data_IF_675933014483
#
_entry.id   IF_675933014483
#
_cell.length_a   1.000
_cell.length_b   1.000
_cell.length_c   1.000
_cell.angle_alpha   90.00
_cell.angle_beta   90.00
_cell.angle_gamma   90.00
#
_symmetry.space_group_name_H-M   'P 1'
#
loop_
_entity.id
_entity.type
_entity.pdbx_description
1 polymer ?
#
# COMPACT_ATOMS: atom_id res chain seq x y z
N UNK A 1 -27.73 -0.96 -29.34
CA UNK A 1 -26.56 -2.14 -28.39
C UNK A 1 -25.71 -1.90 -27.38
N UNK A 2 -25.37 -1.57 -26.25
CA UNK A 2 -25.58 -1.33 -25.14
C UNK A 2 -24.50 -2.27 -25.20
N UNK A 3 -22.35 -1.93 -25.41
CA UNK A 3 -21.44 -2.40 -25.16
C UNK A 3 -21.27 -2.65 -23.80
N UNK A 4 -20.97 -3.82 -23.56
CA UNK A 4 -20.80 -4.06 -21.80
C UNK A 4 -19.32 -3.28 -21.78
N UNK A 5 -19.27 -2.15 -20.78
CA UNK A 5 -18.25 -1.19 -20.32
C UNK A 5 -17.22 -1.68 -19.48
N UNK A 6 -16.97 -3.19 -19.67
CA UNK A 6 -16.24 -4.43 -19.02
C UNK A 6 -14.42 -3.79 -19.52
N UNK A 7 -13.88 -2.97 -18.21
CA UNK A 7 -12.50 -2.53 -17.88
C UNK A 7 -11.73 -3.50 -16.70
N UNK A 8 -10.52 -3.41 -17.15
CA UNK A 8 -9.25 -4.20 -16.60
C UNK A 8 -8.52 -3.23 -16.12
N UNK A 9 -8.13 -3.20 -14.50
CA UNK A 9 -7.13 -3.02 -13.91
C UNK A 9 -6.56 -3.90 -13.56
N UNK A 10 -4.66 -3.85 -13.73
CA UNK A 10 -3.82 -4.92 -13.35
C UNK A 10 -3.03 -4.44 -12.40
N UNK A 11 -3.29 -5.10 -10.91
CA UNK A 11 -1.87 -4.58 -9.78
C UNK A 11 -0.62 -5.71 -9.92
N UNK A 12 0.52 -5.19 -9.90
CA UNK A 12 1.60 -5.63 -9.64
C UNK A 12 2.17 -5.89 -7.71
N UNK A 13 2.49 -7.08 -7.91
CA UNK A 13 2.96 -7.23 -6.29
C UNK A 13 4.68 -7.18 -6.46
N UNK A 14 5.03 -5.99 -7.50
CA UNK A 14 6.67 -5.63 -7.96
C UNK A 14 7.31 -4.50 -7.25
N UNK A 15 6.40 -4.07 -6.47
CA UNK A 15 6.79 -2.95 -6.07
C UNK A 15 8.48 -3.26 -5.12
N UNK A 16 9.72 -2.44 -5.88
CA UNK A 16 11.01 -2.89 -5.10
C UNK A 16 11.17 -1.73 -3.95
N UNK A 17 11.57 -2.35 -2.55
CA UNK A 17 12.16 -1.84 -1.35
C UNK A 17 12.94 -0.46 -2.53
N UNK A 18 12.41 0.93 -2.37
CA UNK A 18 13.01 1.84 -1.48
C UNK A 18 13.81 2.26 -0.49
N UNK A 19 14.97 2.59 0.07
CA UNK A 19 15.46 3.32 1.54
C UNK A 19 15.18 5.02 1.36
N UNK A 20 14.68 5.17 0.32
CA UNK A 20 15.05 6.85 0.31
C UNK A 20 14.00 7.43 -0.79
N UNK A 21 12.88 6.71 -0.92
CA UNK A 21 11.67 7.44 -1.46
C UNK A 21 10.99 8.52 -0.86
N UNK A 22 10.53 8.74 0.00
CA UNK A 22 9.89 8.92 0.88
C UNK A 22 10.85 10.54 1.05
N UNK A 23 12.06 10.06 1.72
CA UNK A 23 12.96 11.69 2.17
C UNK A 23 14.42 10.73 1.80
N UNK A 24 14.72 11.27 1.69
CA UNK A 24 16.54 11.44 1.65
C UNK A 24 17.55 11.24 3.05
N UNK A 25 18.96 10.24 2.74
CA UNK A 25 19.64 10.47 4.07
C UNK A 25 19.50 11.57 4.64
N UNK A 26 19.13 11.98 6.01
CA UNK A 26 19.34 13.05 6.15
C UNK A 26 19.53 13.24 7.52
N UNK A 27 19.90 14.42 8.61
CA UNK A 27 19.19 14.29 9.87
C UNK A 27 18.36 15.91 10.39
N UNK A 28 17.98 15.87 10.92
CA UNK A 28 17.24 16.90 11.85
C UNK A 28 17.34 17.43 13.29
N UNK A 29 17.36 18.56 13.16
CA UNK A 29 17.61 19.01 15.09
C UNK A 29 16.39 19.50 15.89
N UNK A 30 16.11 18.65 17.00
CA UNK A 30 15.02 18.94 17.70
C UNK A 30 13.65 18.39 16.80
N UNK A 31 12.50 18.92 16.78
CA UNK A 31 11.65 18.11 16.46
C UNK A 31 11.14 18.92 15.10
N UNK A 32 12.23 19.04 14.61
CA UNK A 32 12.01 19.66 12.88
C UNK A 32 11.36 18.33 11.88
N UNK A 33 11.14 18.82 11.23
CA UNK A 33 10.47 17.79 9.77
C UNK A 33 11.89 17.23 9.31
N UNK A 34 11.67 16.31 8.32
CA UNK A 34 12.39 15.55 7.57
C UNK A 34 11.94 16.51 6.18
N UNK A 35 13.13 17.04 5.40
CA UNK A 35 12.70 17.52 4.25
C UNK A 35 12.46 16.26 3.35
N UNK A 36 11.13 16.15 2.75
CA UNK A 36 10.42 15.49 1.66
C UNK A 36 11.40 15.31 -0.05
N UNK A 37 11.05 14.26 -0.40
CA UNK A 37 11.38 14.07 -1.69
C UNK A 37 10.58 15.03 -2.45
N UNK A 38 9.76 15.28 -3.84
CA UNK A 38 9.20 15.98 -4.37
C UNK A 38 8.13 14.58 -4.70
N UNK A 39 8.41 13.63 -4.82
CA UNK A 39 8.15 12.69 -5.27
C UNK A 39 6.55 12.07 -4.37
N UNK A 40 7.56 12.18 -3.02
CA UNK A 40 6.59 11.60 -1.81
C UNK A 40 5.31 13.22 -1.84
N UNK A 41 5.53 14.19 -1.91
CA UNK A 41 4.84 15.25 -1.44
C UNK A 41 3.80 15.29 -2.56
N UNK A 42 3.64 14.21 -3.76
CA UNK A 42 2.36 14.17 -4.69
C UNK A 42 2.11 12.87 -4.40
N UNK A 43 2.35 11.79 -3.95
CA UNK A 43 2.11 10.46 -3.62
C UNK A 43 2.48 9.46 -5.18
N UNK A 44 3.57 9.96 -5.28
CA UNK A 44 4.33 9.30 -6.90
C UNK A 44 5.38 8.33 -6.19
N UNK A 45 5.74 8.34 -4.80
CA UNK A 45 6.53 6.89 -4.70
C UNK A 45 6.14 5.67 -4.75
N UNK A 46 5.39 5.24 -5.18
CA UNK A 46 4.95 3.64 -5.67
C UNK A 46 3.97 3.83 -6.65
N UNK A 47 2.92 2.56 -6.81
CA UNK A 47 2.34 2.68 -8.12
C UNK A 47 1.26 3.29 -8.39
N UNK A 48 0.42 3.70 -9.43
CA UNK A 48 -0.52 4.56 -8.92
C UNK A 48 -1.25 3.74 -8.43
N UNK A 49 -2.42 4.15 -7.63
CA UNK A 49 -3.83 3.91 -7.45
C UNK A 49 -3.38 2.55 -6.36
N UNK A 50 -2.24 2.54 -5.63
CA UNK A 50 -2.16 2.01 -4.65
C UNK A 50 -1.30 2.15 -3.59
N UNK A 51 -1.09 1.99 -2.29
CA UNK A 51 -0.62 2.56 -1.26
C UNK A 51 -0.04 1.38 -0.20
N UNK A 52 1.62 1.87 0.02
CA UNK A 52 2.28 1.08 0.43
C UNK A 52 2.61 1.20 1.95
N UNK A 53 3.59 0.62 2.79
CA UNK A 53 4.18 0.74 3.59
C UNK A 53 5.24 1.23 3.35
N UNK A 54 5.37 2.42 4.78
CA UNK A 54 6.63 3.19 5.10
C UNK A 54 7.95 2.79 5.60
N UNK A 55 9.37 2.56 5.20
CA UNK A 55 10.03 2.51 5.68
C UNK A 55 11.33 3.39 6.61
N UNK A 56 11.09 3.33 7.67
CA UNK A 56 12.55 4.47 8.09
C UNK A 56 13.60 3.50 8.77
N UNK A 57 14.73 3.72 8.06
CA UNK A 57 16.10 3.41 7.89
C UNK A 57 17.14 4.41 8.57
N UNK A 58 17.90 3.80 9.85
CA UNK A 58 18.80 4.65 10.16
C UNK A 58 20.11 3.36 10.87
N UNK A 59 21.33 4.77 10.06
CA UNK A 59 22.43 4.25 10.50
C UNK A 59 23.21 4.10 11.86
N UNK A 60 22.54 4.86 13.13
CA UNK A 60 22.24 4.79 14.63
C UNK A 60 21.66 4.62 15.71
N UNK A 61 21.54 4.63 16.55
CA UNK A 61 20.26 4.69 17.32
C UNK A 61 19.57 5.56 17.70
N UNK A 62 18.38 5.98 17.31
CA UNK A 62 17.09 7.25 17.43
C UNK A 62 16.08 6.65 18.08
N UNK A 63 15.85 5.23 18.49
CA UNK A 63 14.96 4.52 19.20
C UNK A 63 14.46 5.06 20.54
N UNK A 64 14.80 6.24 20.88
CA UNK A 64 14.27 7.25 22.08
C UNK A 64 13.97 8.58 20.96
N UNK A 65 13.51 8.29 20.26
CA UNK A 65 12.51 9.28 19.66
C UNK A 65 11.25 8.69 18.47
N UNK A 66 10.31 9.47 18.75
CA UNK A 66 9.05 9.00 18.20
C UNK A 66 8.98 9.68 16.80
N UNK A 67 8.89 9.37 15.82
CA UNK A 67 8.45 9.41 14.73
C UNK A 67 6.80 9.24 14.40
N UNK A 68 6.83 11.00 14.26
CA UNK A 68 5.31 10.70 13.47
C UNK A 68 5.15 10.97 12.21
N UNK A 69 4.33 9.47 11.15
CA UNK A 69 4.42 9.80 9.64
C UNK A 69 2.73 10.62 9.88
N UNK A 70 2.95 11.52 8.69
CA UNK A 70 1.55 11.90 7.91
C UNK A 70 1.60 11.99 6.34
N UNK A 71 0.05 11.71 6.29
CA UNK A 71 0.01 11.52 4.99
C UNK A 71 -1.51 10.88 4.78
N UNK A 72 -1.89 10.61 3.66
CA UNK A 72 -2.85 9.75 3.20
C UNK A 72 -3.50 8.66 3.01
N UNK A 73 -4.44 7.90 3.15
CA UNK A 73 -4.46 6.41 2.53
C UNK A 73 -4.98 6.53 1.79
N UNK A 74 -5.19 5.35 1.23
CA UNK A 74 -5.66 4.78 -0.87
C UNK A 74 -7.30 5.42 -0.36
N UNK A 75 -7.61 6.17 0.11
CA UNK A 75 -9.03 6.09 -0.07
C UNK A 75 -9.16 8.66 -0.11
N UNK A 76 -7.51 8.78 0.06
CA UNK A 76 -7.26 9.91 -0.05
C UNK A 76 -7.49 10.55 1.61
N UNK A 77 -7.99 9.59 3.05
CA UNK A 77 -8.37 10.58 3.63
C UNK A 77 -7.07 10.34 4.47
N UNK A 78 -6.64 11.64 5.79
CA UNK A 78 -5.34 12.03 6.42
C UNK A 78 -5.26 10.96 7.40
N UNK A 79 -4.20 10.27 7.59
CA UNK A 79 -3.95 9.23 8.83
C UNK A 79 -2.86 9.51 9.27
N UNK A 80 -2.35 9.66 10.52
CA UNK A 80 -1.53 9.52 10.81
C UNK A 80 -0.71 8.12 11.71
N UNK A 81 0.52 7.94 11.46
CA UNK A 81 1.58 6.61 12.31
C UNK A 81 2.21 7.46 13.35
N UNK A 82 2.61 6.90 14.79
CA UNK A 82 3.71 7.39 15.27
C UNK A 82 4.70 6.10 15.69
N UNK A 83 5.67 5.76 15.25
CA UNK A 83 6.70 4.86 14.75
C UNK A 83 8.09 5.03 15.98
N UNK A 84 8.20 3.95 16.78
CA UNK A 84 9.10 4.11 17.63
C UNK A 84 10.91 4.31 16.89
N UNK A 85 11.82 5.47 17.00
CA UNK A 85 12.72 5.00 16.03
C UNK A 85 13.36 4.01 15.74
N UNK A 86 14.22 3.87 14.55
CA UNK A 86 15.04 2.72 14.62
C UNK A 86 16.28 2.95 15.12
N UNK A 87 16.79 1.66 15.92
CA UNK A 87 17.84 1.44 16.92
C UNK A 87 19.30 0.42 15.33
N UNK A 88 19.66 1.82 14.24
CA UNK A 88 20.48 1.14 13.88
C UNK A 88 20.07 0.15 12.82
N UNK A 89 19.05 0.16 12.46
CA UNK A 89 17.79 -0.91 11.61
C UNK A 89 17.03 -0.34 10.70
N UNK A 90 16.34 -1.30 10.13
CA UNK A 90 14.51 -0.58 9.63
C UNK A 90 13.30 -0.91 10.41
N UNK A 91 12.73 0.25 10.27
CA UNK A 91 11.16 0.11 10.91
C UNK A 91 10.96 -0.08 9.92
N UNK A 92 9.22 -0.50 10.01
CA UNK A 92 8.24 -0.24 8.93
C UNK A 92 7.15 -0.17 9.58
N UNK A 93 6.39 0.76 8.78
CA UNK A 93 4.48 1.29 9.19
C UNK A 93 3.80 0.14 9.47
N UNK A 94 3.06 0.06 10.39
CA UNK A 94 2.08 -1.08 9.98
C UNK A 94 0.84 -0.48 9.62
N UNK A 95 0.44 0.77 8.86
CA UNK A 95 -0.56 1.33 7.94
C UNK A 95 0.20 1.40 6.56
N UNK A 96 -0.97 1.37 5.49
CA UNK A 96 -0.48 1.31 3.65
C UNK A 96 -0.41 3.29 3.95
N UNK A 97 0.11 4.28 3.10
CA UNK A 97 -0.16 5.20 2.65
C UNK A 97 -0.03 5.10 1.30
N UNK A 98 -0.87 6.07 0.59
CA UNK A 98 -0.87 6.97 -0.73
C UNK A 98 0.00 7.90 -1.10
N UNK A 99 -0.13 8.86 0.13
CA UNK A 99 0.78 9.90 0.42
C UNK A 99 1.72 9.97 1.57
N UNK A 100 3.24 10.79 1.58
CA UNK A 100 3.32 11.03 2.98
C UNK A 100 3.57 12.87 2.74
N UNK A 101 3.15 13.25 4.18
CA UNK A 101 3.08 14.39 3.80
C UNK A 101 4.03 15.48 4.71
N UNK A 102 4.21 15.12 6.20
CA UNK A 102 5.46 15.08 6.92
C UNK A 102 6.04 13.67 8.14
N UNK A 103 6.97 13.76 8.05
CA UNK A 103 7.71 12.93 9.02
C UNK A 103 8.63 14.14 9.93
N UNK A 104 8.11 13.79 11.13
CA UNK A 104 8.54 14.64 12.17
C UNK A 104 9.11 13.67 13.62
N UNK A 105 10.13 14.04 14.23
CA UNK A 105 10.26 13.44 15.15
C UNK A 105 9.60 14.02 16.74
N UNK A 106 9.31 13.83 17.87
CA UNK A 106 8.98 14.33 18.91
C UNK A 106 11.24 14.95 19.61
N UNK A 107 11.87 14.40 19.10
CA UNK A 107 13.34 15.17 19.02
C UNK A 107 14.06 14.72 18.14
N UNK A 108 15.27 14.60 18.08
CA UNK A 108 16.33 14.88 16.81
C UNK A 108 16.23 13.72 16.05
N UNK A 109 15.98 13.43 14.55
CA UNK A 109 15.99 12.39 14.10
C UNK A 109 18.16 12.48 13.56
N UNK A 110 18.36 11.95 14.38
CA UNK A 110 19.74 11.90 14.38
C UNK A 110 20.39 10.61 13.35
N UNK A 111 21.70 10.88 12.82
CA UNK A 111 22.29 9.88 12.05
C UNK A 111 21.78 9.07 11.10
N UNK A 112 21.46 10.25 10.03
CA UNK A 112 21.45 9.76 8.27
C UNK A 112 20.10 8.76 8.88
N UNK A 113 19.55 8.75 8.86
CA UNK A 113 17.88 8.44 8.94
C UNK A 113 17.02 9.00 7.70
N UNK A 114 16.87 7.62 7.25
CA UNK A 114 16.20 7.74 5.41
C UNK A 114 14.79 7.38 5.64
N UNK A 115 13.90 8.11 4.74
CA UNK A 115 12.28 7.55 4.65
C UNK A 115 12.00 6.77 3.31
N UNK A 116 11.69 5.53 3.14
CA UNK A 116 11.46 4.62 1.92
C UNK A 116 10.46 4.16 1.72
N UNK A 117 9.90 3.42 0.55
CA UNK A 117 8.74 2.47 0.58
C UNK A 117 9.46 0.81 0.71
N UNK A 118 8.58 -0.07 1.90
CA UNK A 118 8.44 -1.26 1.76
C UNK A 118 8.34 -2.21 0.47
N UNK A 119 9.25 -3.20 0.21
CA UNK A 119 8.66 -3.62 -0.88
C UNK A 119 6.67 -4.56 -0.95
N UNK A 120 6.47 -4.80 -2.20
CA UNK A 120 5.24 -4.99 -2.13
C UNK A 120 4.59 -6.26 -1.88
N UNK A 121 5.98 -6.79 -1.27
CA UNK A 121 5.82 -8.63 -0.47
C UNK A 121 5.75 -8.10 0.83
N UNK A 122 5.70 -7.01 0.98
CA UNK A 122 5.31 -6.79 2.48
C UNK A 122 3.45 -6.44 2.60
N UNK A 123 3.00 -6.51 1.11
CA UNK A 123 1.45 -6.20 0.78
C UNK A 123 0.88 -4.54 0.72
N UNK A 124 0.25 -4.86 0.33
CA UNK A 124 -0.63 -2.91 -0.05
C UNK A 124 -1.71 -3.30 -0.55
N UNK A 125 -2.35 -2.09 -0.55
CA UNK A 125 -3.54 -1.04 -0.99
C UNK A 125 -4.17 -0.82 -2.20
N UNK A 126 -5.22 -0.51 -2.74
CA UNK A 126 -5.52 -0.48 -4.09
C UNK A 126 -7.12 -0.25 -4.07
N UNK A 127 -7.00 0.92 -4.84
CA UNK A 127 -8.74 1.18 -5.50
C UNK A 127 -8.54 0.65 -6.93
N UNK A 128 -9.60 -0.28 -7.13
CA UNK A 128 -10.43 -1.22 -8.09
C UNK A 128 -11.12 0.55 -8.93
N UNK A 129 -11.70 1.16 -7.92
CA UNK A 129 -12.67 2.13 -8.88
C UNK A 129 -13.71 2.63 -7.23
N UNK A 130 -12.98 3.67 -7.60
CA UNK A 130 -13.91 4.76 -6.06
C UNK A 130 -15.10 5.24 -6.30
N UNK A 131 -16.04 4.85 -6.99
CA UNK A 131 -17.47 4.65 -7.27
C UNK A 131 -18.29 3.44 -7.17
N UNK A 132 -19.48 3.75 -7.64
CA UNK A 132 -19.96 2.08 -7.89
C UNK A 132 -19.63 1.54 -8.93
N UNK A 133 -19.78 0.11 -8.54
CA UNK A 133 -19.35 -0.90 -9.74
C UNK A 133 -19.22 -2.44 -9.59
N UNK A 134 -19.33 -2.88 -10.19
CA UNK A 134 -19.21 -4.28 -10.25
C UNK A 134 -18.08 -5.09 -10.74
N UNK A 135 -17.33 -6.10 -9.59
CA UNK A 135 -16.42 -6.93 -9.86
C UNK A 135 -17.27 -8.29 -11.10
N UNK A 136 -16.61 -8.00 -12.24
CA UNK A 136 -17.32 -9.05 -13.25
C UNK A 136 -16.02 -10.30 -13.54
N UNK A 137 -14.95 -10.31 -13.23
CA UNK A 137 -14.04 -11.10 -13.11
C UNK A 137 -12.83 -10.92 -12.29
N UNK A 138 -12.12 -11.88 -12.44
CA UNK A 138 -10.56 -11.74 -11.50
C UNK A 138 -9.58 -13.14 -12.08
N UNK A 139 -8.26 -12.41 -12.70
CA UNK A 139 -7.00 -13.04 -12.93
C UNK A 139 -6.28 -13.13 -12.10
N UNK A 140 -5.70 -14.02 -11.36
CA UNK A 140 -4.38 -14.06 -10.65
C UNK A 140 -3.73 -15.19 -10.89
N UNK A 141 -2.02 -14.18 -11.15
CA UNK A 141 -0.97 -15.13 -11.13
C UNK A 141 -0.12 -15.59 -9.90
N UNK A 142 0.20 -16.52 -9.13
CA UNK A 142 0.78 -16.37 -8.07
C UNK A 142 2.24 -16.82 -8.19
N UNK A 143 3.06 -16.47 -7.28
CA UNK A 143 4.34 -16.40 -6.90
C UNK A 143 4.94 -17.37 -5.98
N UNK A 144 3.95 -18.12 -5.60
CA UNK A 144 4.48 -19.15 -4.41
C UNK A 144 4.58 -19.22 -2.87
N UNK A 145 3.84 -18.28 -2.51
CA UNK A 145 3.18 -17.92 -1.28
C UNK A 145 2.12 -17.85 -0.90
N UNK A 146 1.64 -18.47 -0.30
CA UNK A 146 0.26 -18.54 0.21
C UNK A 146 -0.23 -16.91 1.18
N UNK A 147 -1.62 -16.27 0.10
CA UNK A 147 -1.92 -15.10 0.23
C UNK A 147 -3.09 -14.64 -0.35
N UNK A 148 -4.04 -13.95 0.52
CA UNK A 148 -5.84 -13.82 0.35
C UNK A 148 -5.64 -11.93 0.14
N UNK A 149 -6.06 -12.20 -1.59
CA UNK A 149 -6.95 -10.70 -1.73
C UNK A 149 -7.97 -10.57 -1.17
N UNK A 150 -8.46 -9.21 0.04
CA UNK A 150 -9.25 -9.18 0.72
C UNK A 150 -9.83 -7.72 -0.06
N UNK A 151 -10.97 -8.02 -0.47
CA UNK A 151 -12.35 -6.47 -0.99
C UNK A 151 -13.28 -6.45 -0.13
N UNK A 152 -13.33 -5.44 -0.41
CA UNK A 152 -14.12 -4.04 0.50
C UNK A 152 -14.30 -3.12 -0.42
N UNK A 153 -15.81 -2.95 0.42
CA UNK A 153 -17.31 -1.78 -0.58
C UNK A 153 -16.78 -0.44 -0.17
N UNK A 154 -15.65 -0.09 0.58
CA UNK A 154 -15.63 0.89 0.87
C UNK A 154 -14.10 1.20 1.32
N UNK A 155 -13.13 2.15 1.74
CA UNK A 155 -11.74 1.97 2.41
C UNK A 155 -11.15 0.73 3.03
N UNK A 156 -10.39 0.23 2.94
CA UNK A 156 -10.15 -0.93 3.58
C UNK A 156 -9.75 -0.49 5.14
N UNK A 157 -8.97 0.85 5.35
CA UNK A 157 -8.38 1.48 6.22
C UNK A 157 -9.96 1.60 7.54
N UNK A 158 -11.26 1.74 7.02
CA UNK A 158 -12.45 1.88 7.63
C UNK A 158 -13.53 0.94 7.48
N UNK A 159 -13.71 0.08 6.52
CA UNK A 159 -14.33 -0.94 5.96
C UNK A 159 -14.28 -1.86 6.43
N UNK A 160 -15.53 -2.45 6.71
CA UNK A 160 -15.15 -4.40 7.00
C UNK A 160 -15.39 -5.20 5.59
N UNK A 161 -13.95 -5.61 5.59
CA UNK A 161 -14.01 -7.19 4.68
C UNK A 161 -15.33 -7.49 3.87
N UNK A 162 -15.57 -7.12 2.70
CA UNK A 162 -16.76 -7.75 1.31
C UNK A 162 -16.03 -9.02 1.41
N UNK A 163 -15.60 -9.93 0.73
CA UNK A 163 -15.05 -11.00 0.85
C UNK A 163 -13.55 -10.93 0.22
N UNK A 164 -13.10 -12.48 0.67
CA UNK A 164 -11.63 -12.70 0.67
C UNK A 164 -11.33 -13.96 -0.64
N UNK A 165 -10.28 -13.54 -1.28
CA UNK A 165 -10.32 -14.77 -2.40
C UNK A 165 -8.19 -15.18 -2.27
N UNK A 166 -8.40 -16.62 -2.07
CA UNK A 166 -6.95 -17.04 -2.42
C UNK A 166 -6.17 -16.34 -3.36
N UNK A 167 -5.43 -16.06 -3.77
CA UNK A 167 -4.84 -15.60 -4.56
C UNK A 167 -3.15 -15.58 -4.72
N UNK A 168 -2.90 -16.88 -3.96
CA UNK A 168 -1.49 -17.28 -3.70
C UNK A 168 -1.53 -18.33 -3.42
N UNK A 169 -0.56 -19.69 -4.30
CA UNK A 169 -0.09 -21.04 -3.88
C UNK A 169 0.99 -20.95 -3.57
N UNK A 170 1.59 -22.07 -3.20
CA UNK A 170 2.24 -22.71 -3.06
C UNK A 170 3.76 -22.83 -4.35
N UNK A 171 2.44 -23.05 -5.65
CA UNK A 171 2.68 -23.19 -6.68
C UNK A 171 2.42 -22.04 -7.61
N UNK A 172 3.65 -22.03 -8.89
CA UNK A 172 3.02 -20.98 -9.73
C UNK A 172 2.16 -21.61 -10.92
N UNK A 173 0.73 -20.41 -10.07
CA UNK A 173 -0.29 -20.86 -11.35
C UNK A 173 -1.30 -19.97 -11.27
N UNK A 174 -2.25 -20.08 -12.02
CA UNK A 174 -3.42 -19.15 -12.38
C UNK A 174 -4.83 -19.40 -11.49
N UNK A 175 -5.18 -18.19 -11.24
CA UNK A 175 -6.29 -18.35 -9.96
C UNK A 175 -6.92 -17.62 -11.19
N UNK A 176 -8.50 -18.16 -11.44
CA UNK A 176 -9.62 -17.42 -12.00
C UNK A 176 -10.74 -18.31 -11.70
N UNK A 177 -11.59 -17.23 -10.56
CA UNK A 177 -12.70 -17.46 -9.62
C UNK A 177 -14.09 -17.74 -10.70
N UNK A 178 -15.11 -18.20 -10.41
CA UNK A 178 -15.79 -18.50 -11.44
C UNK A 178 -17.16 -16.92 -10.53
N UNK A 179 -17.25 -15.70 -10.97
CA UNK A 179 -18.37 -14.97 -10.87
C UNK A 179 -19.33 -14.77 -11.54
N UNK A 180 -20.62 -14.98 -10.64
CA UNK A 180 -21.78 -14.82 -11.51
C UNK A 180 -21.78 -13.77 -12.53
N UNK A 181 -22.77 -13.62 -13.69
CA UNK A 181 -22.62 -13.33 -14.89
C UNK A 181 -23.11 -12.05 -14.69
N UNK A 182 -24.33 -11.54 -13.35
CA UNK A 182 -24.49 -10.02 -12.63
C UNK A 182 -23.05 -9.34 -11.99
N UNK A 183 -22.07 -10.31 -12.03
CA UNK A 183 -20.76 -9.78 -10.96
C UNK A 183 -21.39 -9.48 -9.48
N UNK A 184 -19.99 -9.45 -9.17
CA UNK A 184 -20.53 -8.71 -7.88
C UNK A 184 -20.24 -7.57 -7.61
N UNK A 185 -21.58 -6.76 -6.45
CA UNK A 185 -22.22 -5.17 -6.50
C UNK A 185 -20.91 -4.66 -5.58
N UNK A 186 -20.13 -3.77 -5.56
CA UNK A 186 -19.57 -2.55 -4.79
C UNK A 186 -20.60 -1.25 -4.77
N UNK A 187 -21.30 -1.16 -3.88
CA UNK A 187 -21.72 0.16 -3.83
C UNK A 187 -21.38 1.37 -3.48
N UNK A 188 -20.36 1.37 -2.69
CA UNK A 188 -19.58 2.62 -2.28
C UNK A 188 -17.99 2.30 -2.33
N UNK A 189 -17.73 1.87 -3.54
CA UNK A 189 -16.23 1.55 -4.19
C UNK A 189 -15.86 0.39 -3.84
N UNK A 190 -14.72 0.41 -5.24
CA UNK A 190 -14.22 -1.60 -4.93
C UNK A 190 -12.76 -0.99 -4.69
N UNK A 191 -12.45 -1.63 -3.38
CA UNK A 191 -10.94 -1.63 -2.90
C UNK A 191 -10.85 -2.89 -2.28
N UNK A 192 -9.13 -3.23 -2.59
CA UNK A 192 -8.25 -4.41 -2.31
C UNK A 192 -6.97 -4.40 -1.15
N UNK A 193 -7.15 -5.26 -0.37
CA UNK A 193 -5.70 -5.66 0.18
C UNK A 193 -4.99 -6.79 -0.84
N UNK A 194 -4.07 -5.89 -0.69
CA UNK A 194 -3.18 -7.24 -2.05
C UNK A 194 -2.03 -7.58 -0.71
N UNK A 195 -2.12 -9.12 -1.18
CA UNK A 195 -1.12 -10.19 0.10
C UNK A 195 -0.24 -9.85 -0.11
N UNK A 196 0.56 -9.60 1.57
CA UNK A 196 1.82 -9.87 1.46
C UNK A 196 2.55 -11.36 1.05
N UNK A 197 3.37 -11.17 0.35
CA UNK A 197 4.12 -12.47 -0.68
C UNK A 197 4.22 -12.00 -1.71
N UNK A 198 4.50 -13.77 -2.96
CA UNK A 198 4.99 -13.27 -4.17
C UNK A 198 3.02 -13.58 -4.76
N UNK A 199 2.59 -12.73 -4.51
CA UNK A 199 1.65 -12.49 -6.04
C UNK A 199 2.33 -11.72 -6.81
N UNK A 200 2.35 -12.35 -8.02
CA UNK A 200 2.84 -11.61 -9.41
C UNK A 200 1.69 -10.31 -10.04
N UNK A 201 0.70 -11.33 -10.55
CA UNK A 201 -0.18 -10.18 -11.17
C UNK A 201 -1.66 -10.46 -10.52
N UNK A 202 -2.41 -9.51 -10.26
CA UNK A 202 -4.04 -9.28 -10.12
C UNK A 202 -4.56 -8.56 -10.97
N UNK A 203 -5.33 -9.29 -11.86
CA UNK A 203 -6.05 -8.04 -13.05
C UNK A 203 -7.47 -8.72 -12.48
N UNK A 204 -8.45 -7.03 -12.43
CA UNK A 204 -9.33 -7.32 -12.18
C UNK A 204 -10.34 -6.84 -13.44
N UNK A 205 -11.55 -7.69 -13.35
CA UNK A 205 -12.73 -6.69 -14.90
C UNK A 205 -13.71 -6.34 -14.09
N UNK A 206 -14.20 -5.32 -14.31
CA UNK A 206 -15.12 -4.18 -13.11
C UNK A 206 -15.78 -3.35 -14.28
N UNK A 207 -16.81 -3.10 -14.02
CA UNK A 207 -18.18 -2.39 -14.44
C UNK A 207 -19.20 -1.50 -14.36
#
# INVERSE_FOLDING_TARGET
MSGSDVRAKTFLNSLSASTAAVAALQTTSGTAAMTLTTAAGTGAFHATDQAAKVTLTSGGNISGVTITLTGTDIAGNTQTEDITGPNANTVTSTKFYDTITSVAGDGSIGTNTSVGVAAGTTGGQAVIFGGRTRLKGLHATTGGTVGNATFYNTSPVSGTSFFSLQVATTTKDYIDPYIPDEGVLFSGGAYIDLPAGTMVSLTVFYA
#
